data_IF_436778992047
#
_entry.id   IF_436778992047
#
_cell.length_a   1.000
_cell.length_b   1.000
_cell.length_c   1.000
_cell.angle_alpha   90.00
_cell.angle_beta   90.00
_cell.angle_gamma   90.00
#
_symmetry.space_group_name_H-M   'P 1'
#
loop_
_entity.id
_entity.type
_entity.pdbx_description
1 polymer ?
#
# COMPACT_ATOMS: atom_id res chain seq x y z
N UNK A 1 3.40 22.53 9.83
CA UNK A 1 3.82 22.16 8.39
C UNK A 1 4.59 21.39 8.04
N UNK A 2 4.71 20.45 7.58
CA UNK A 2 5.37 19.04 6.75
C UNK A 2 6.15 19.52 5.71
N UNK A 3 7.24 18.90 5.77
CA UNK A 3 8.23 19.21 4.08
C UNK A 3 8.14 18.01 3.48
N UNK A 4 7.64 17.73 2.64
CA UNK A 4 7.87 16.61 1.24
C UNK A 4 9.22 16.42 1.33
N UNK A 5 9.23 14.78 1.87
CA UNK A 5 10.30 13.88 1.54
C UNK A 5 10.37 12.43 0.63
N UNK A 6 11.07 12.59 -0.30
CA UNK A 6 10.81 11.12 -1.30
C UNK A 6 10.75 9.83 -0.04
N UNK A 7 10.13 8.85 -0.50
CA UNK A 7 9.60 8.21 0.69
C UNK A 7 10.62 7.12 0.58
N UNK A 8 11.64 7.03 1.84
CA UNK A 8 12.58 6.27 2.28
C UNK A 8 12.16 5.57 3.44
N UNK A 9 11.86 4.60 3.78
CA UNK A 9 11.34 3.92 4.79
C UNK A 9 11.98 3.87 6.05
N UNK A 10 11.71 4.15 7.11
CA UNK A 10 12.19 4.53 8.55
C UNK A 10 12.67 3.27 9.11
N UNK A 11 13.32 2.67 9.24
CA UNK A 11 13.38 1.21 10.68
C UNK A 11 13.77 1.18 11.58
N UNK A 12 12.80 1.14 12.23
CA UNK A 12 12.54 0.46 13.48
C UNK A 12 13.09 -1.04 13.90
N UNK A 13 14.19 -1.44 14.73
CA UNK A 13 14.48 -2.94 14.74
C UNK A 13 13.67 -3.57 16.29
N UNK A 14 12.84 -4.22 16.05
CA UNK A 14 12.01 -4.63 17.29
C UNK A 14 12.69 -6.21 18.08
N UNK A 15 14.09 -6.05 17.52
CA UNK A 15 14.69 -6.95 18.43
C UNK A 15 15.39 -6.99 19.79
N UNK A 16 15.72 -8.05 20.42
CA UNK A 16 16.13 -7.36 21.87
C UNK A 16 15.30 -7.79 22.64
N UNK A 17 15.86 -7.41 24.51
CA UNK A 17 14.83 -7.61 25.03
C UNK A 17 13.61 -6.66 25.28
N UNK A 18 14.03 -5.23 24.48
CA UNK A 18 13.08 -4.16 24.27
C UNK A 18 12.00 -3.89 23.34
N UNK A 19 12.60 -4.90 22.10
CA UNK A 19 11.58 -4.76 21.01
C UNK A 19 10.76 -6.20 21.37
N UNK A 20 11.44 -7.17 22.18
CA UNK A 20 10.11 -8.48 22.44
C UNK A 20 9.24 -7.80 23.54
N UNK A 21 9.61 -7.05 24.56
CA UNK A 21 8.78 -6.85 25.05
C UNK A 21 7.43 -5.77 24.06
N UNK A 22 7.67 -4.71 23.76
CA UNK A 22 6.56 -4.47 23.23
C UNK A 22 5.96 -5.48 21.90
N UNK A 23 6.79 -6.21 21.59
CA UNK A 23 6.09 -7.22 20.70
C UNK A 23 5.13 -8.50 21.63
N UNK A 24 5.76 -8.70 23.00
CA UNK A 24 4.46 -9.15 23.94
C UNK A 24 3.48 -8.53 24.53
N UNK A 25 3.80 -7.23 24.61
CA UNK A 25 2.51 -6.24 24.79
C UNK A 25 1.27 -6.61 23.69
N UNK A 26 1.66 -6.53 22.41
CA UNK A 26 0.93 -6.43 21.37
C UNK A 26 -0.11 -7.82 21.20
N UNK A 27 0.75 -8.75 21.81
CA UNK A 27 0.18 -10.36 21.68
C UNK A 27 -0.62 -10.47 22.96
N UNK A 28 -0.13 -9.51 24.02
CA UNK A 28 -1.56 -10.14 25.11
C UNK A 28 -2.73 -9.08 24.99
N UNK A 29 -2.46 -7.81 24.36
CA UNK A 29 -3.59 -7.67 24.18
C UNK A 29 -4.67 -8.05 23.09
N UNK A 30 -4.15 -8.31 22.01
CA UNK A 30 -4.53 -9.34 20.99
C UNK A 30 -5.72 -10.31 21.38
N UNK A 31 -4.82 -11.08 22.33
CA UNK A 31 -4.91 -12.15 23.28
C UNK A 31 -6.58 -12.03 24.10
N UNK A 32 -6.77 -10.50 24.33
CA UNK A 32 -8.33 -10.34 24.78
C UNK A 32 -9.29 -9.34 24.16
N UNK A 33 -8.90 -8.84 23.00
CA UNK A 33 -9.44 -7.70 22.09
C UNK A 33 -9.52 -8.45 20.66
N UNK A 34 -9.17 -9.78 20.50
CA UNK A 34 -9.10 -10.20 19.16
C UNK A 34 -10.55 -10.05 18.41
N UNK A 35 -10.92 -9.55 17.43
CA UNK A 35 -12.41 -9.39 16.86
C UNK A 35 -12.35 -10.41 15.63
N UNK A 36 -13.30 -11.57 15.63
CA UNK A 36 -13.50 -12.61 14.70
C UNK A 36 -14.84 -11.87 13.72
N UNK A 37 -15.29 -10.83 14.26
CA UNK A 37 -16.76 -10.84 13.58
C UNK A 37 -16.87 -10.07 12.26
N UNK A 38 -16.97 -10.74 11.01
CA UNK A 38 -17.12 -10.37 9.86
C UNK A 38 -16.18 -11.24 8.58
N UNK A 39 -17.35 -11.38 7.25
CA UNK A 39 -16.81 -12.33 6.62
C UNK A 39 -15.44 -12.03 6.20
N UNK A 40 -14.96 -11.20 6.44
CA UNK A 40 -13.20 -10.65 5.52
C UNK A 40 -12.73 -10.68 6.58
N UNK A 41 -12.21 -9.99 8.03
CA UNK A 41 -11.75 -9.85 8.91
C UNK A 41 -9.92 -10.50 8.54
N UNK A 42 -9.14 -9.06 8.94
CA UNK A 42 -7.48 -10.29 8.72
C UNK A 42 -7.51 -11.11 9.83
N UNK A 43 -6.79 -12.25 9.42
CA UNK A 43 -6.24 -12.76 10.49
C UNK A 43 -5.96 -12.05 11.58
N UNK A 44 -5.43 -13.02 12.77
CA UNK A 44 -5.36 -12.74 14.12
C UNK A 44 -3.82 -12.20 14.10
N UNK A 45 -3.17 -12.43 13.19
CA UNK A 45 -1.63 -12.28 12.95
C UNK A 45 -1.28 -10.84 12.44
N UNK A 46 -2.30 -10.49 11.52
CA UNK A 46 -2.37 -9.54 10.59
C UNK A 46 -3.07 -8.02 11.92
N UNK A 47 -3.77 -8.53 12.10
CA UNK A 47 -4.51 -7.57 13.49
C UNK A 47 -3.42 -7.12 14.41
N UNK A 48 -2.78 -8.58 14.78
CA UNK A 48 -1.37 -7.83 15.60
C UNK A 48 -0.12 -7.64 15.03
N UNK A 49 -0.50 -7.32 14.17
CA UNK A 49 1.06 -6.66 12.83
C UNK A 49 0.24 -5.09 12.87
N UNK A 50 -0.65 -4.52 12.94
CA UNK A 50 -1.41 -3.38 13.02
C UNK A 50 -0.87 -2.69 14.07
N UNK A 51 -1.87 -3.56 14.98
CA UNK A 51 -1.06 -3.37 16.79
C UNK A 51 0.49 -2.76 17.20
N UNK A 52 1.17 -3.76 16.61
CA UNK A 52 2.27 -3.76 17.07
C UNK A 52 3.09 -2.73 16.05
N UNK A 53 2.63 -2.08 14.73
CA UNK A 53 3.27 -0.58 14.34
C UNK A 53 2.29 0.44 15.35
N UNK A 54 1.49 0.86 15.65
CA UNK A 54 0.85 1.56 16.23
C UNK A 54 1.69 1.70 17.87
N UNK A 55 1.97 1.18 18.23
CA UNK A 55 2.54 0.90 19.62
C UNK A 55 3.68 1.36 18.88
N UNK A 56 4.39 0.88 18.48
CA UNK A 56 5.81 1.59 17.99
C UNK A 56 5.60 3.14 17.77
N UNK A 57 4.62 3.11 16.56
CA UNK A 57 4.62 4.76 15.86
C UNK A 57 4.43 5.48 17.52
N UNK A 58 3.58 5.28 18.39
CA UNK A 58 2.74 5.97 19.43
C UNK A 58 4.10 6.27 20.65
N UNK A 59 4.72 5.11 21.12
CA UNK A 59 5.66 5.43 21.42
C UNK A 59 7.29 6.31 21.14
N UNK A 60 7.82 5.61 19.78
CA UNK A 60 8.42 6.57 18.79
C UNK A 60 7.99 8.24 19.14
N UNK A 61 6.50 8.59 19.09
CA UNK A 61 6.11 10.00 18.87
C UNK A 61 6.00 10.33 20.68
N UNK A 62 6.29 9.94 21.82
CA UNK A 62 6.44 9.80 22.89
C UNK A 62 4.84 10.09 23.52
N UNK A 63 3.38 9.59 22.58
CA UNK A 63 2.27 9.57 22.78
C UNK A 63 1.87 8.69 24.09
N UNK A 64 1.21 8.75 24.50
CA UNK A 64 0.33 7.97 25.59
C UNK A 64 0.48 6.49 24.82
N UNK A 65 0.17 5.58 25.83
CA UNK A 65 0.01 4.22 25.58
C UNK A 65 -1.37 3.77 24.69
N UNK A 66 -1.90 3.06 24.08
CA UNK A 66 -3.26 2.65 23.36
C UNK A 66 -4.28 2.37 24.53
N UNK A 67 -4.99 3.45 24.69
CA UNK A 67 -5.94 2.89 25.92
C UNK A 67 -6.96 2.67 25.13
N UNK A 68 -7.73 1.16 25.29
CA UNK A 68 -9.03 0.21 24.33
C UNK A 68 -10.69 1.38 23.98
N UNK A 69 -10.11 1.83 25.77
CA UNK A 69 -11.67 2.53 26.54
C UNK A 69 -11.85 3.82 25.74
N UNK A 70 -11.02 4.15 25.14
CA UNK A 70 -10.94 5.62 24.10
C UNK A 70 -10.88 5.85 22.66
N UNK A 71 -10.92 4.32 22.29
CA UNK A 71 -10.23 3.98 20.62
C UNK A 71 -11.84 4.26 19.77
N UNK A 72 -12.57 4.97 19.27
CA UNK A 72 -13.16 5.40 18.05
C UNK A 72 -12.75 4.18 16.83
N UNK A 73 -14.04 3.64 15.96
CA UNK A 73 -13.22 2.45 15.53
C UNK A 73 -13.05 3.02 14.47
N UNK A 74 -12.37 4.23 14.39
CA UNK A 74 -11.78 5.29 12.83
C UNK A 74 -10.67 5.56 12.52
N UNK A 75 -9.73 5.72 13.82
CA UNK A 75 -8.48 6.32 13.24
C UNK A 75 -7.11 5.51 14.68
N UNK A 76 -6.29 5.53 14.34
CA UNK A 76 -5.16 5.05 15.51
C UNK A 76 -4.50 6.48 16.80
N UNK A 77 -4.25 7.15 15.77
CA UNK A 77 -3.46 8.57 16.66
C UNK A 77 -4.22 9.61 16.51
N UNK A 78 -4.43 10.76 16.83
CA UNK A 78 -4.46 11.82 17.04
C UNK A 78 -3.64 12.72 17.13
N UNK A 79 -2.75 13.39 16.02
CA UNK A 79 -1.99 14.37 16.35
C UNK A 79 -2.04 15.74 16.43
N UNK A 80 -1.27 16.33 17.44
CA UNK A 80 -1.34 17.81 17.84
C UNK A 80 -2.03 18.32 16.83
N UNK A 81 -2.07 18.36 15.63
CA UNK A 81 -2.68 19.52 15.13
C UNK A 81 -4.34 19.20 14.87
N UNK A 82 -4.68 18.07 15.65
CA UNK A 82 -6.29 17.53 15.14
C UNK A 82 -6.04 16.26 14.23
N UNK A 83 -5.26 16.24 13.36
CA UNK A 83 -5.32 15.54 12.07
C UNK A 83 -5.43 14.13 12.89
N UNK A 84 -6.15 13.40 12.14
CA UNK A 84 -6.41 11.48 12.96
C UNK A 84 -5.39 10.69 11.71
N UNK A 85 -4.89 10.17 12.46
CA UNK A 85 -3.93 9.03 11.77
C UNK A 85 -4.54 7.69 12.20
N UNK A 86 -4.77 6.54 10.40
CA UNK A 86 -4.73 5.52 10.41
C UNK A 86 -3.73 4.44 9.90
N UNK A 87 -2.74 3.45 11.09
CA UNK A 87 -1.70 2.85 10.99
C UNK A 87 -2.00 1.46 10.58
N UNK A 88 -1.78 1.40 8.71
CA UNK A 88 -1.47 0.26 8.15
C UNK A 88 -0.32 -0.33 7.80
N UNK A 89 -0.37 -1.88 8.17
CA UNK A 89 0.75 -2.78 8.56
C UNK A 89 0.24 -4.08 7.81
N UNK A 90 1.42 -4.26 6.37
CA UNK A 90 1.73 -5.54 5.97
C UNK A 90 3.13 -6.25 6.94
N UNK A 91 2.78 -7.49 7.31
CA UNK A 91 3.69 -8.81 7.72
C UNK A 91 4.68 -9.12 6.42
N UNK A 92 5.42 -9.48 6.30
CA UNK A 92 6.19 -10.06 5.59
C UNK A 92 7.62 -10.81 6.18
N UNK A 93 8.15 -11.69 4.82
CA UNK A 93 9.29 -12.68 5.61
C UNK A 93 10.25 -11.77 4.98
N UNK A 94 10.17 -11.08 4.33
CA UNK A 94 11.35 -10.57 3.14
C UNK A 94 11.45 -9.03 3.86
N UNK A 95 12.63 -8.45 4.37
CA UNK A 95 13.02 -7.20 4.50
C UNK A 95 12.35 -6.38 2.72
N UNK A 96 12.02 -4.96 3.58
CA UNK A 96 11.52 -4.28 2.28
C UNK A 96 12.61 -3.73 1.73
N UNK A 97 12.68 -3.16 0.74
CA UNK A 97 13.33 -2.97 -0.56
C UNK A 97 12.68 -1.87 -1.43
N UNK A 98 12.85 -0.94 -1.45
CA UNK A 98 12.08 -0.03 -2.56
C UNK A 98 12.30 -0.51 -4.32
N UNK A 99 13.08 -0.74 -4.16
CA UNK A 99 13.62 -1.60 -5.39
C UNK A 99 13.73 -3.07 -5.31
N UNK A 100 13.54 -3.89 -6.17
CA UNK A 100 14.00 -5.49 -5.87
C UNK A 100 14.26 -6.04 -7.24
N UNK A 101 15.05 -7.36 -7.92
CA UNK A 101 14.86 -7.70 -9.17
C UNK A 101 14.23 -9.26 -9.00
N UNK A 102 13.22 -9.15 -9.71
CA UNK A 102 12.34 -9.94 -10.68
C UNK A 102 13.03 -11.67 -10.77
N UNK A 103 12.64 -12.55 -10.73
CA UNK A 103 13.01 -13.59 -11.27
C UNK A 103 13.67 -14.18 -12.75
N UNK A 104 13.30 -12.35 -13.52
CA UNK A 104 13.51 -12.67 -14.95
C UNK A 104 14.94 -11.93 -15.13
N UNK A 105 15.27 -11.35 -13.96
CA UNK A 105 16.31 -10.14 -13.53
C UNK A 105 16.00 -8.64 -14.25
N UNK A 106 14.67 -8.29 -14.17
CA UNK A 106 14.16 -6.83 -14.20
C UNK A 106 13.80 -6.49 -13.08
N UNK A 107 13.69 -5.24 -13.13
CA UNK A 107 13.18 -4.67 -11.48
C UNK A 107 11.81 -4.23 -11.59
N UNK A 108 12.23 -4.54 -10.16
CA UNK A 108 10.37 -4.42 -9.92
C UNK A 108 9.95 -3.54 -8.27
N UNK A 109 8.73 -2.41 -8.55
CA UNK A 109 8.92 -1.61 -7.07
C UNK A 109 8.27 -2.55 -5.98
N UNK A 110 8.56 -2.33 -4.73
CA UNK A 110 7.95 -2.21 -3.22
C UNK A 110 6.14 -1.60 -3.52
N UNK A 111 5.33 -2.46 -3.12
CA UNK A 111 3.95 -2.12 -3.23
C UNK A 111 3.60 -2.46 -1.91
N UNK A 112 2.59 -1.82 -1.59
CA UNK A 112 1.90 -1.81 -0.56
C UNK A 112 0.41 -2.17 -0.96
N UNK A 113 -0.20 -3.42 -0.57
CA UNK A 113 -1.23 -3.85 -0.47
C UNK A 113 -1.95 -4.50 0.72
N UNK A 114 -3.23 -4.02 0.84
CA UNK A 114 -4.48 -4.29 1.93
C UNK A 114 -5.74 -4.20 1.56
N UNK A 115 -6.24 -4.84 2.82
CA UNK A 115 -7.71 -5.65 2.19
C UNK A 115 -8.12 -3.80 1.56
N UNK A 116 -9.68 -4.08 0.74
CA UNK A 116 -10.17 -2.44 -0.19
C UNK A 116 -10.89 -1.89 1.13
N UNK A 117 -11.74 -3.06 1.87
CA UNK A 117 -12.40 -2.38 3.35
C UNK A 117 -11.42 -1.35 4.13
N UNK A 118 -10.13 -1.99 4.10
CA UNK A 118 -9.43 -1.15 5.21
C UNK A 118 -9.23 0.48 5.11
N UNK A 119 -9.42 0.69 3.50
CA UNK A 119 -9.64 2.33 3.30
C UNK A 119 -10.78 2.66 2.21
N UNK A 120 -11.35 1.91 1.71
CA UNK A 120 -12.69 2.20 1.21
C UNK A 120 -13.69 1.78 1.76
N UNK A 121 -13.90 2.14 3.30
CA UNK A 121 -15.04 2.00 4.69
C UNK A 121 -15.30 3.98 4.45
N UNK A 122 -16.26 4.12 4.26
CA UNK A 122 -16.45 5.98 4.14
C UNK A 122 -16.55 5.87 5.80
N UNK A 123 -17.24 4.96 7.17
CA UNK A 123 -17.52 5.68 7.94
C UNK A 123 -15.74 5.35 8.78
N UNK A 124 -14.72 5.07 7.63
CA UNK A 124 -13.28 5.23 8.40
C UNK A 124 -13.22 6.71 8.79
N UNK A 125 -12.86 7.03 10.12
CA UNK A 125 -12.62 8.49 10.73
C UNK A 125 -11.27 8.83 10.76
N UNK A 126 -10.67 8.80 9.39
CA UNK A 126 -8.91 9.08 9.55
C UNK A 126 -9.07 9.87 8.42
N UNK A 127 -8.18 10.85 8.33
CA UNK A 127 -7.75 11.98 7.67
C UNK A 127 -6.71 11.18 6.42
N UNK A 128 -5.63 10.58 7.36
CA UNK A 128 -4.30 10.24 6.18
C UNK A 128 -4.32 8.79 6.82
N UNK A 129 -3.12 8.01 6.29
CA UNK A 129 -2.59 6.35 6.32
C UNK A 129 -1.15 6.62 6.49
N UNK A 130 -1.14 5.98 7.23
CA UNK A 130 0.51 5.75 7.71
C UNK A 130 0.73 4.28 7.20
N UNK A 131 1.41 4.25 6.31
CA UNK A 131 2.01 2.92 5.36
C UNK A 131 2.86 1.80 5.77
N UNK A 132 3.00 0.90 6.32
CA UNK A 132 4.57 0.47 7.34
C UNK A 132 3.96 -1.18 7.19
N UNK A 133 5.52 -2.03 7.00
CA UNK A 133 5.62 -2.95 6.49
C UNK A 133 7.00 -3.61 7.63
N UNK A 134 5.91 -4.63 8.18
CA UNK A 134 6.69 -5.79 9.33
C UNK A 134 7.52 -7.17 8.26
N UNK A 135 9.00 -6.54 8.80
CA UNK A 135 9.65 -7.87 8.38
C UNK A 135 9.41 -8.65 9.85
N UNK A 136 8.97 -10.40 9.62
CA UNK A 136 8.97 -10.81 10.49
C UNK A 136 9.68 -12.39 10.57
N UNK A 137 9.74 -13.39 11.36
CA UNK A 137 10.08 -14.69 11.48
C UNK A 137 8.90 -15.78 10.93
N UNK A 138 9.74 -17.27 10.34
CA UNK A 138 8.68 -18.25 10.26
C UNK A 138 8.47 -18.96 11.71
N UNK A 139 7.78 -19.58 12.16
CA UNK A 139 6.13 -18.87 11.91
C UNK A 139 5.75 -17.55 11.93
N UNK A 140 4.62 -16.99 11.68
CA UNK A 140 4.29 -15.65 11.68
C UNK A 140 3.86 -15.31 13.49
N UNK A 141 3.96 -15.93 14.14
CA UNK A 141 3.14 -15.56 15.44
C UNK A 141 4.26 -14.75 16.14
N UNK A 142 2.92 -13.59 16.46
CA UNK A 142 3.70 -13.04 17.94
C UNK A 142 3.51 -13.35 19.04
N UNK A 143 4.07 -13.20 20.28
CA UNK A 143 5.31 -12.28 19.94
C UNK A 143 6.68 -13.02 19.18
N UNK A 144 6.75 -13.98 19.30
CA UNK A 144 7.64 -14.87 18.85
C UNK A 144 8.67 -15.45 20.01
N UNK A 145 10.09 -15.43 19.44
CA UNK A 145 11.19 -15.42 20.89
C UNK A 145 12.02 -14.45 20.97
N UNK A 146 12.56 -13.87 21.81
CA UNK A 146 13.86 -12.95 22.28
C UNK A 146 15.11 -12.83 21.02
N UNK A 147 15.42 -14.52 20.79
CA UNK A 147 16.46 -14.49 19.66
C UNK A 147 16.36 -14.76 18.52
N UNK A 148 14.88 -14.05 17.91
CA UNK A 148 14.74 -14.00 16.53
C UNK A 148 15.29 -12.52 16.16
N UNK A 149 15.91 -12.77 15.14
CA UNK A 149 16.75 -11.68 14.18
C UNK A 149 15.70 -10.71 13.24
N UNK A 150 14.95 -11.51 12.67
CA UNK A 150 13.84 -10.96 11.81
C UNK A 150 12.59 -10.08 12.53
N UNK A 151 13.14 -9.25 13.08
CA UNK A 151 11.88 -8.01 13.37
C UNK A 151 12.04 -6.81 13.26
N UNK A 152 11.84 -6.49 12.49
CA UNK A 152 11.80 -4.98 11.66
C UNK A 152 10.72 -4.38 11.30
N UNK A 153 10.32 -3.17 12.10
CA UNK A 153 9.01 -2.54 11.19
C UNK A 153 9.58 -1.29 10.57
N UNK A 154 9.51 -1.01 9.15
CA UNK A 154 9.57 -0.36 8.13
C UNK A 154 8.71 0.87 8.22
N UNK A 155 8.60 2.26 8.41
CA UNK A 155 7.57 2.94 8.45
C UNK A 155 7.80 3.74 6.85
N UNK A 156 6.95 3.67 5.89
CA UNK A 156 7.25 4.16 4.74
C UNK A 156 6.89 5.34 4.23
N UNK A 157 5.91 6.11 5.25
CA UNK A 157 5.65 6.97 4.60
C UNK A 157 3.84 7.54 4.60
N UNK A 158 3.52 8.80 4.78
CA UNK A 158 1.98 8.55 4.62
C UNK A 158 1.39 9.33 2.97
N UNK A 159 -0.27 9.26 3.52
CA UNK A 159 -1.18 9.26 2.05
C UNK A 159 -2.60 9.69 2.70
N UNK A 160 -2.85 11.04 2.02
CA UNK A 160 -4.23 11.21 2.47
C UNK A 160 -5.51 10.15 1.87
N UNK A 161 -6.14 10.08 3.07
CA UNK A 161 -7.53 9.09 2.33
C UNK A 161 -8.14 9.38 0.87
N UNK A 162 -8.34 10.59 1.11
CA UNK A 162 -8.82 10.89 -0.78
C UNK A 162 -8.16 10.15 -1.64
N UNK A 163 -6.76 10.73 -1.52
CA UNK A 163 -5.86 10.47 -2.69
C UNK A 163 -5.54 9.11 -2.73
N UNK A 164 -5.74 8.09 -1.98
CA UNK A 164 -6.05 6.55 -1.61
C UNK A 164 -7.18 6.12 -2.50
N UNK A 165 -8.23 6.79 -1.76
CA UNK A 165 -9.64 6.36 -3.15
C UNK A 165 -9.34 6.65 -4.13
N UNK A 166 -8.61 7.87 -4.85
CA UNK A 166 -9.17 7.95 -5.98
C UNK A 166 -7.95 7.49 -7.05
N UNK A 167 -6.46 6.97 -6.42
CA UNK A 167 -5.58 6.61 -7.06
C UNK A 167 -5.03 5.29 -6.74
N UNK A 168 -5.80 4.17 -6.06
CA UNK A 168 -5.48 3.01 -5.51
C UNK A 168 -6.20 2.17 -6.60
N UNK A 169 -5.33 0.81 -7.62
CA UNK A 169 -5.34 0.25 -7.93
C UNK A 169 -6.44 -1.03 -7.14
N UNK A 170 -7.46 -0.76 -7.46
CA UNK A 170 -8.35 -2.00 -6.71
C UNK A 170 -8.30 -3.46 -7.68
N UNK A 171 -8.45 -4.62 -6.72
CA UNK A 171 -7.83 -5.92 -7.19
C UNK A 171 -9.36 -6.93 -6.73
N UNK A 172 -10.39 -6.95 -7.85
CA UNK A 172 -11.16 -8.15 -6.99
C UNK A 172 -10.08 -9.84 -6.66
N UNK A 173 -11.43 -10.64 -5.74
CA UNK A 173 -10.68 -11.60 -5.82
C UNK A 173 -10.49 -12.58 -7.24
N UNK A 174 -9.68 -13.61 -7.60
CA UNK A 174 -9.14 -13.89 -8.78
C UNK A 174 -7.96 -13.02 -9.52
N UNK A 175 -8.50 -11.69 -9.14
CA UNK A 175 -6.89 -10.90 -9.43
C UNK A 175 -5.46 -11.36 -9.25
N UNK A 176 -4.50 -11.23 -10.42
CA UNK A 176 -3.21 -11.96 -9.95
C UNK A 176 -2.30 -11.22 -10.18
N UNK A 177 -1.46 -11.51 -9.07
CA UNK A 177 -0.46 -10.49 -8.57
C UNK A 177 1.37 -11.69 -9.00
N UNK A 178 2.32 -11.19 -9.42
CA UNK A 178 3.38 -11.85 -9.17
C UNK A 178 4.25 -11.55 -7.99
N UNK A 179 4.46 -12.48 -7.17
CA UNK A 179 5.16 -12.95 -6.28
C UNK A 179 6.68 -13.51 -6.37
N UNK A 180 7.41 -13.03 -6.77
CA UNK A 180 8.78 -13.44 -6.88
C UNK A 180 9.04 -14.01 -8.16
N UNK A 181 9.15 -15.46 -8.08
CA UNK A 181 8.36 -16.32 -9.14
C UNK A 181 7.69 -16.65 -9.47
N UNK A 182 6.74 -16.83 -8.70
CA UNK A 182 5.08 -17.18 -8.56
C UNK A 182 3.75 -16.10 -9.27
N UNK A 183 2.64 -16.85 -9.55
CA UNK A 183 1.92 -15.92 -9.33
C UNK A 183 0.98 -16.76 -8.78
N UNK A 184 0.30 -15.52 -8.12
CA UNK A 184 -0.71 -16.18 -7.07
C UNK A 184 -1.38 -15.33 -7.78
N UNK A 185 -3.36 -15.60 -6.51
CA UNK A 185 -4.65 -14.73 -7.25
C UNK A 185 -5.01 -14.35 -5.37
N UNK A 186 -5.28 -13.52 -5.60
CA UNK A 186 -5.81 -12.35 -4.48
C UNK A 186 -7.23 -13.06 -4.34
N UNK A 187 -7.31 -13.71 -3.06
CA UNK A 187 -8.54 -14.54 -2.23
C UNK A 187 -9.95 -13.39 -1.69
N UNK A 188 -9.54 -11.96 -1.60
CA UNK A 188 -9.92 -11.31 -1.05
C UNK A 188 -9.68 -9.95 -2.04
N UNK A 189 -11.11 -9.05 -2.10
CA UNK A 189 -10.82 -7.39 -2.12
C UNK A 189 -9.49 -6.65 -1.66
N UNK A 190 -8.48 -6.15 -2.63
CA UNK A 190 -7.20 -5.53 -2.02
C UNK A 190 -7.31 -4.34 -3.23
N UNK A 191 -6.46 -3.01 -2.24
CA UNK A 191 -5.80 -2.23 -2.89
C UNK A 191 -4.50 -2.02 -2.93
N UNK A 192 -3.86 -1.47 -4.19
CA UNK A 192 -2.57 -1.87 -4.30
C UNK A 192 -1.99 -0.06 -4.29
N UNK A 193 -1.30 0.38 -3.71
CA UNK A 193 -0.41 1.68 -3.74
C UNK A 193 1.22 1.20 -3.88
N UNK A 194 1.63 2.23 -4.71
CA UNK A 194 3.53 2.05 -4.52
C UNK A 194 3.88 3.05 -3.69
N UNK A 195 5.05 2.34 -3.29
CA UNK A 195 5.98 3.18 -2.37
C UNK A 195 6.29 5.05 -2.68
N UNK A 196 6.97 4.74 -3.80
CA UNK A 196 6.57 5.86 -4.38
C UNK A 196 6.44 6.96 -4.41
N UNK A 197 5.16 6.48 -4.44
CA UNK A 197 3.56 7.51 -4.82
C UNK A 197 3.54 8.08 -2.83
N UNK A 198 3.89 7.89 -2.00
CA UNK A 198 3.72 8.17 -0.62
C UNK A 198 4.40 9.53 -0.38
N UNK A 199 3.81 9.96 0.43
CA UNK A 199 4.72 11.30 0.76
C UNK A 199 5.46 10.71 2.33
N UNK A 200 6.95 11.14 2.25
CA UNK A 200 7.99 10.60 3.34
C UNK A 200 8.27 10.75 4.28
N UNK A 201 8.99 10.66 5.30
CA UNK A 201 9.19 10.96 6.41
C UNK A 201 10.76 10.72 6.48
N UNK A 202 11.22 12.16 7.08
CA UNK A 202 12.72 11.89 7.26
C UNK A 202 12.95 11.72 8.96
N UNK A 203 12.65 11.81 9.71
CA UNK A 203 12.24 11.19 10.91
C UNK A 203 10.72 11.08 11.34
N UNK A 204 10.62 10.33 12.30
CA UNK A 204 9.85 9.45 12.48
C UNK A 204 8.31 11.01 13.25
N UNK A 205 8.54 11.83 13.63
CA UNK A 205 8.81 12.79 14.49
C UNK A 205 8.21 14.00 13.53
N UNK A 206 8.58 14.02 12.35
CA UNK A 206 7.81 14.45 10.79
C UNK A 206 6.57 14.22 11.00
N UNK A 207 5.75 13.33 11.30
CA UNK A 207 4.22 12.83 11.56
C UNK A 207 3.54 14.06 12.40
N UNK A 208 4.45 14.50 13.45
CA UNK A 208 3.60 15.78 15.01
C UNK A 208 3.60 17.00 13.76
N UNK A 209 4.21 17.54 12.92
CA UNK A 209 4.19 18.27 12.14
C UNK A 209 3.09 18.67 10.97
N UNK A 210 2.46 17.41 10.38
CA UNK A 210 0.98 17.24 9.49
C UNK A 210 0.26 18.01 9.91
N UNK A 211 -0.34 18.91 9.49
CA UNK A 211 -1.69 19.34 9.32
C UNK A 211 -2.74 19.49 8.53
N UNK A 212 -3.71 20.08 8.84
CA UNK A 212 -4.85 20.28 7.69
C UNK A 212 -4.47 20.92 6.03
N UNK A 213 -3.43 21.71 6.14
CA UNK A 213 -3.00 22.18 4.56
C UNK A 213 -2.54 21.41 4.13
N UNK A 214 -0.97 20.65 4.63
CA UNK A 214 -0.62 19.37 4.09
C UNK A 214 -1.64 18.57 3.49
N UNK A 215 -2.41 18.17 4.48
CA UNK A 215 -3.42 16.58 3.27
C UNK A 215 -3.97 17.41 2.31
N UNK A 216 -4.95 18.74 2.53
CA UNK A 216 -5.53 19.44 1.14
C UNK A 216 -4.63 19.44 -0.05
N UNK A 217 -2.96 19.69 0.76
CA UNK A 217 -1.97 19.24 -0.93
C UNK A 217 -1.78 18.07 -1.46
N UNK A 218 -1.65 17.35 -0.25
CA UNK A 218 -1.80 15.83 -0.62
C UNK A 218 -2.96 15.22 -1.51
N UNK A 219 -4.11 15.56 -0.92
CA UNK A 219 -5.30 15.67 -1.89
C UNK A 219 -5.24 15.71 -3.58
N UNK A 220 -4.66 16.50 -3.53
CA UNK A 220 -4.62 17.22 -4.94
C UNK A 220 -3.94 16.99 -5.83
N UNK A 221 -2.48 16.39 -4.97
CA UNK A 221 -1.29 15.76 -6.20
C UNK A 221 -1.29 14.59 -6.39
N UNK A 222 -1.22 14.66 -8.05
CA UNK A 222 -1.13 13.66 -8.89
C UNK A 222 0.10 12.53 -8.90
N UNK A 223 -0.41 11.43 -8.45
CA UNK A 223 0.70 10.56 -7.92
C UNK A 223 1.67 10.22 -9.53
N UNK A 224 2.28 9.09 -9.41
CA UNK A 224 3.01 8.76 -10.99
C UNK A 224 2.11 7.39 -10.73
N UNK A 225 1.95 6.37 -11.67
CA UNK A 225 1.01 5.35 -12.13
C UNK A 225 1.43 4.19 -10.88
N UNK A 226 0.31 3.67 -10.40
CA UNK A 226 0.45 3.24 -9.23
C UNK A 226 0.76 1.22 -9.55
N UNK A 227 1.37 1.01 -10.54
CA UNK A 227 1.85 -0.32 -11.02
C UNK A 227 3.48 -0.45 -11.43
N UNK A 228 3.80 -1.65 -11.04
CA UNK A 228 6.00 -1.87 -11.51
C UNK A 228 5.57 -1.04 -12.70
N UNK A 229 6.63 -0.96 -12.85
CA UNK A 229 7.36 -0.83 -14.40
C UNK A 229 7.05 -1.60 -15.33
N UNK A 230 7.24 -3.33 -14.53
CA UNK A 230 7.22 -4.32 -16.24
C UNK A 230 5.62 -4.16 -15.99
N UNK A 231 5.17 -4.71 -15.27
CA UNK A 231 3.71 -5.05 -14.88
C UNK A 231 3.05 -3.59 -15.78
N UNK A 232 3.25 -2.54 -16.12
CA UNK A 232 3.19 -1.34 -16.82
C UNK A 232 3.50 -1.58 -18.40
N UNK A 233 4.56 -2.24 -18.50
CA UNK A 233 4.83 -2.88 -19.60
C UNK A 233 4.08 -4.33 -20.24
N UNK A 234 3.75 -5.24 -19.39
CA UNK A 234 3.43 -6.07 -19.55
C UNK A 234 1.94 -6.05 -20.12
N UNK A 235 0.74 -4.70 -19.41
CA UNK A 235 -0.23 -4.07 -19.64
C UNK A 235 -0.07 -3.75 -20.66
N UNK A 236 0.85 -3.09 -21.06
CA UNK A 236 1.13 -2.19 -22.48
C UNK A 236 1.38 -3.52 -23.85
N UNK A 237 1.75 -4.52 -23.76
CA UNK A 237 1.61 -5.48 -24.15
C UNK A 237 0.76 -6.11 -24.51
N UNK A 238 -0.40 -6.65 -23.55
CA UNK A 238 -2.04 -7.03 -23.40
C UNK A 238 -2.52 -6.12 -24.36
N UNK A 239 -2.70 -5.02 -24.20
CA UNK A 239 -3.55 -3.44 -24.92
C UNK A 239 -3.07 -3.83 -26.17
N UNK A 240 -1.77 -3.69 -26.56
CA UNK A 240 -1.42 -3.79 -28.23
C UNK A 240 -1.78 -5.17 -29.04
N UNK A 241 -1.92 -6.21 -28.35
CA UNK A 241 -2.21 -7.40 -28.94
C UNK A 241 -3.85 -7.85 -28.96
N UNK A 242 -4.62 -6.79 -28.31
CA UNK A 242 -5.62 -6.18 -28.88
C UNK A 242 -6.08 -5.02 -29.29
N UNK A 243 -5.28 -4.86 -30.07
CA UNK A 243 -5.46 -3.77 -31.04
C UNK A 243 -6.02 -2.55 -30.60
N UNK A 244 -6.30 -2.28 -29.24
CA UNK A 244 -6.16 -0.74 -28.10
C UNK A 244 -5.62 0.01 -27.92
N UNK A 245 -4.08 -0.67 -27.99
CA UNK A 245 -2.60 0.57 -27.96
C UNK A 245 -1.93 0.47 -29.12
N UNK A 246 -1.22 1.27 -30.31
CA UNK A 246 -0.40 1.19 -31.23
C UNK A 246 0.61 0.99 -30.53
N UNK A 247 1.65 0.31 -31.42
CA UNK A 247 3.01 -0.05 -31.58
C UNK A 247 3.85 1.29 -30.49
N UNK A 248 3.76 2.75 -31.06
CA UNK A 248 3.96 3.90 -30.51
C UNK A 248 3.93 4.13 -29.13
N UNK A 249 2.80 4.00 -28.54
CA UNK A 249 2.36 4.09 -27.00
C UNK A 249 2.98 2.73 -26.12
N UNK A 250 3.41 1.75 -27.15
CA UNK A 250 4.47 0.36 -26.80
C UNK A 250 5.74 1.06 -26.30
N UNK A 251 5.88 1.76 -27.37
CA UNK A 251 7.54 2.09 -27.16
C UNK A 251 7.83 3.07 -26.44
N UNK A 252 6.86 3.95 -26.45
CA UNK A 252 6.52 4.75 -25.32
C UNK A 252 6.87 4.25 -23.64
N UNK A 253 5.63 3.82 -23.50
CA UNK A 253 6.01 2.94 -22.17
C UNK A 253 7.58 1.99 -22.04
N UNK A 254 8.00 1.50 -22.75
CA UNK A 254 9.28 0.84 -22.74
C UNK A 254 10.16 2.18 -22.45
N UNK A 255 10.28 3.27 -23.20
CA UNK A 255 11.61 4.00 -22.93
C UNK A 255 11.28 5.06 -21.49
N UNK A 256 9.84 5.04 -21.26
CA UNK A 256 9.05 6.11 -19.94
C UNK A 256 9.61 4.65 -18.47
N UNK A 257 9.59 3.39 -18.78
CA UNK A 257 9.73 2.51 -17.96
C UNK A 257 10.87 2.18 -17.41
N UNK A 258 11.85 2.09 -18.89
CA UNK A 258 13.34 2.49 -18.70
C UNK A 258 13.69 0.65 -18.22
N UNK A 259 13.23 0.14 -19.34
CA UNK A 259 13.38 -1.60 -19.63
C UNK A 259 13.71 -2.14 -20.75
N UNK A 260 14.65 -2.48 -20.35
CA UNK A 260 16.03 -3.20 -21.81
C UNK A 260 15.43 -4.74 -21.93
N UNK A 261 14.40 -5.32 -21.64
CA UNK A 261 13.62 -6.91 -21.54
C UNK A 261 12.94 -6.89 -22.10
N UNK A 262 12.22 -8.20 -22.28
CA UNK A 262 11.01 -8.92 -22.88
C UNK A 262 10.29 -9.04 -21.17
N UNK A 263 9.13 -9.23 -21.63
CA UNK A 263 8.07 -9.37 -20.23
C UNK A 263 6.98 -10.03 -21.57
N UNK A 264 6.46 -11.09 -20.59
CA UNK A 264 4.73 -11.64 -20.81
C UNK A 264 3.96 -10.47 -20.66
N UNK A 265 2.63 -10.82 -21.40
CA UNK A 265 1.57 -9.93 -21.67
C UNK A 265 0.87 -10.32 -20.87
N UNK A 266 0.36 -9.55 -19.64
CA UNK A 266 -0.37 -9.52 -17.92
C UNK A 266 -2.07 -8.79 -18.59
N UNK A 267 -2.73 -9.09 -18.18
CA UNK A 267 -4.50 -8.54 -18.09
C UNK A 267 -4.87 -8.70 -16.43
N UNK A 268 -5.04 -7.23 -16.27
CA UNK A 268 -6.21 -6.94 -15.13
C UNK A 268 -6.95 -5.79 -15.37
N UNK A 269 -7.88 -5.82 -15.58
CA UNK A 269 -8.55 -4.57 -16.67
C UNK A 269 -8.82 -2.98 -15.62
N UNK A 270 -8.64 -3.66 -13.99
CA UNK A 270 -8.38 -2.38 -13.61
C UNK A 270 -7.22 -1.32 -13.67
N UNK A 271 -6.07 -2.14 -13.67
CA UNK A 271 -4.73 -1.73 -14.31
C UNK A 271 -4.64 -1.51 -15.53
N UNK A 272 -5.11 -1.79 -16.61
CA UNK A 272 -5.53 -1.73 -17.90
C UNK A 272 -6.14 -0.15 -18.17
N UNK A 273 -6.92 -0.15 -17.67
CA UNK A 273 -7.34 1.43 -17.37
C UNK A 273 -6.18 2.44 -16.85
N UNK A 274 -6.03 1.96 -15.40
CA UNK A 274 -4.91 2.78 -14.83
C UNK A 274 -3.96 3.46 -16.13
N UNK A 275 -2.71 2.26 -16.61
CA UNK A 275 -2.34 2.35 -18.00
C UNK A 275 -2.39 3.97 -19.22
N UNK A 276 -3.71 3.01 -19.45
CA UNK A 276 -4.21 3.99 -20.62
C UNK A 276 -4.89 5.62 -19.73
N UNK A 277 -4.97 5.60 -18.69
CA UNK A 277 -5.20 7.36 -18.17
C UNK A 277 -4.14 7.79 -18.08
N UNK A 278 -2.92 6.94 -17.12
CA UNK A 278 -1.44 7.81 -17.32
C UNK A 278 -0.85 8.09 -18.87
N UNK A 279 -1.20 7.33 -19.90
CA UNK A 279 -1.09 7.80 -21.11
C UNK A 279 -1.98 9.16 -21.64
N UNK A 280 -2.92 8.95 -21.38
CA UNK A 280 -3.55 10.29 -21.21
C UNK A 280 -3.46 11.45 -20.38
N UNK A 281 -3.06 11.42 -19.04
CA UNK A 281 -2.15 12.69 -18.53
C UNK A 281 -0.77 12.85 -18.84
N UNK A 282 0.23 11.83 -19.13
CA UNK A 282 1.45 12.16 -20.16
C UNK A 282 1.16 12.70 -21.89
N UNK A 283 0.16 12.97 -21.98
CA UNK A 283 -0.64 13.70 -23.07
C UNK A 283 0.23 13.30 -24.61
N UNK A 284 0.63 11.26 -24.44
CA UNK A 284 0.83 10.16 -25.37
C UNK A 284 -0.22 9.88 -26.51
N UNK A 285 -1.62 9.96 -25.23
CA UNK A 285 -3.06 9.82 -26.40
C UNK A 285 -4.12 11.15 -26.26
N UNK A 286 -4.40 11.26 -27.27
CA UNK A 286 -5.82 12.37 -27.24
C UNK A 286 -6.82 12.31 -26.54
N UNK A 287 -7.56 13.24 -25.89
CA UNK A 287 -8.72 13.18 -25.42
C UNK A 287 -10.08 12.07 -25.78
N UNK A 288 -10.12 12.03 -27.14
CA UNK A 288 -10.59 10.87 -28.05
C UNK A 288 -10.07 9.83 -28.13
N UNK A 289 -9.00 9.68 -28.16
CA UNK A 289 -7.98 8.32 -28.10
C UNK A 289 -8.51 7.62 -27.21
N UNK A 290 -8.31 8.79 -26.01
CA UNK A 290 -8.29 7.76 -24.61
C UNK A 290 -10.00 7.39 -24.34
N UNK A 291 -10.86 8.06 -24.97
CA UNK A 291 -12.68 7.83 -25.02
C UNK A 291 -12.38 6.24 -26.22
N UNK A 292 -12.31 6.36 -27.36
CA UNK A 292 -12.76 5.12 -27.90
C UNK A 292 -11.53 4.13 -27.36
N UNK A 293 -10.64 3.84 -26.72
CA UNK A 293 -9.44 2.66 -26.01
C UNK A 293 -10.92 2.45 -24.67
N UNK A 294 -11.46 3.11 -23.90
CA UNK A 294 -12.21 2.44 -23.06
C UNK A 294 -13.31 2.04 -23.34
N UNK A 295 -13.91 2.45 -24.63
CA UNK A 295 -15.10 1.69 -25.37
C UNK A 295 -14.66 -0.07 -25.59
N UNK A 296 -13.19 0.13 -25.67
CA UNK A 296 -12.60 -1.51 -25.91
C UNK A 296 -12.24 -2.40 -25.16
N UNK A 297 -12.15 -1.25 -23.68
CA UNK A 297 -11.87 -2.59 -22.57
C UNK A 297 -12.82 -2.89 -22.11
N UNK A 298 -12.94 -4.25 -21.31
CA UNK A 298 -13.60 -4.48 -20.05
C UNK A 298 -14.26 -3.63 -19.63
N UNK A 299 -15.73 -3.39 -18.71
CA UNK A 299 -16.12 -3.04 -17.46
C UNK A 299 -15.11 -2.84 -15.91
N UNK A 300 -14.96 -1.62 -15.79
CA UNK A 300 -14.14 -1.52 -14.63
C UNK A 300 -14.64 -2.24 -13.65
N UNK A 301 -14.18 -2.89 -12.80
CA UNK A 301 -14.61 -3.78 -11.48
C UNK A 301 -14.57 -2.92 -10.53
N UNK A 302 -15.75 -2.26 -10.09
CA UNK A 302 -15.59 -1.22 -9.29
C UNK A 302 -15.41 -1.47 -7.42
N UNK A 303 -15.08 -1.15 -6.96
CA UNK A 303 -15.38 -1.76 -5.11
C UNK A 303 -16.65 -1.36 -4.69
N UNK A 304 -17.48 -2.22 -4.92
CA UNK A 304 -19.00 -1.57 -4.20
C UNK A 304 -19.40 -2.04 -2.74
N UNK A 305 -18.33 -2.23 -1.81
CA UNK A 305 -18.65 -2.29 -0.61
C UNK A 305 -18.72 -3.73 -0.66
N UNK A 306 -18.24 -4.16 1.04
CA UNK A 306 -19.15 -5.45 1.44
C UNK A 306 -20.60 -5.42 0.86
N UNK A 307 -20.96 -6.29 0.06
CA UNK A 307 -22.63 -6.73 0.08
C UNK A 307 -23.17 -7.00 1.13
N UNK A 308 -24.04 -6.15 1.69
CA UNK A 308 -24.94 -6.25 2.59
C UNK A 308 -25.42 -7.55 3.47
#
# INVERSE_FOLDING_TARGET
MYKYHHPKPIEVKLIGEEGFKLRQKAAEYLAVHENHTGAQRANTDRQGYGLLAEMVIRGGLQMPEFNPEDHPLGHDIQLPSGVKVDVKCRGGEKPFLEIYEGGDGLPRESKHNFFARQLHQENLDADIFVMTHLLRPKPPTLPGTKRQKKWVLYICGWISKKRVLREGVYLPPGAISERGREWFAYQYNQIEFYNYNLNGLSTLTDLLKIDQEDIRIDENKVGDLNLTRVDTLRVGYDLAGRGILKKEHVDFIRKEMNLNGEVGSFLHNNQSLHVIKWLREKEVISDQEYKDMLKKLPIEVEFTGLGR
#
